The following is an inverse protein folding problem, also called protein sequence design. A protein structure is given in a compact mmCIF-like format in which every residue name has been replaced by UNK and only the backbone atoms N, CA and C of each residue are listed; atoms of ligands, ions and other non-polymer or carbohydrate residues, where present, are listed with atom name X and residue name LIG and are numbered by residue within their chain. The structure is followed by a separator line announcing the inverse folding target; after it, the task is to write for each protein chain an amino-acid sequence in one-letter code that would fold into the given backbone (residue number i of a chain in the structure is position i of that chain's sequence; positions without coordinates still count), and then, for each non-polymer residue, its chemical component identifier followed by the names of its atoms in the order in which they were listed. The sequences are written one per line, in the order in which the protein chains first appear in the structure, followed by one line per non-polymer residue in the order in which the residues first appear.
data_IF_681714448800
#
_entry.id   IF_681714448800
#
_cell.length_a   1.000
_cell.length_b   1.000
_cell.length_c   1.000
_cell.angle_alpha   90.00
_cell.angle_beta   90.00
_cell.angle_gamma   90.00
#
_symmetry.space_group_name_H-M   'P 1'
#
loop_
_entity.id
_entity.type
_entity.pdbx_description
1 polymer ?
#
# COMPACT_ATOMS: atom_id res chain seq x y z
N UNK A 1 -52.02 13.34 -37.71
CA UNK A 1 -52.66 12.25 -39.29
C UNK A 1 -51.03 12.12 -39.91
N UNK A 2 -50.76 11.86 -40.76
CA UNK A 2 -50.92 10.29 -40.27
C UNK A 2 -49.76 9.37 -40.68
N UNK A 3 -49.46 8.42 -40.22
CA UNK A 3 -47.92 7.14 -40.49
C UNK A 3 -48.10 6.41 -42.02
N UNK A 4 -47.37 6.24 -42.26
CA UNK A 4 -46.94 5.33 -43.54
C UNK A 4 -45.93 4.64 -43.36
N UNK A 5 -46.63 3.69 -42.64
CA UNK A 5 -45.38 2.21 -42.48
C UNK A 5 -45.89 1.40 -43.72
N UNK A 6 -44.81 0.28 -43.95
CA UNK A 6 -44.80 -0.89 -44.96
C UNK A 6 -43.30 -0.89 -45.67
N UNK A 7 -42.68 -2.06 -45.73
CA UNK A 7 -42.96 -2.96 -45.44
C UNK A 7 -41.65 -3.83 -45.46
N UNK A 8 -41.20 -4.43 -44.29
CA UNK A 8 -39.91 -5.85 -44.15
C UNK A 8 -40.41 -7.34 -44.86
N UNK A 9 -39.88 -8.00 -45.94
CA UNK A 9 -39.83 -9.23 -45.44
C UNK A 9 -37.95 -9.75 -46.00
N UNK A 10 -37.42 -10.77 -45.18
CA UNK A 10 -37.37 -11.77 -44.78
C UNK A 10 -36.24 -12.66 -45.58
N UNK A 11 -36.27 -13.77 -44.39
CA UNK A 11 -34.83 -14.83 -45.23
C UNK A 11 -33.64 -14.68 -45.25
N UNK A 12 -32.93 -14.64 -44.24
CA UNK A 12 -32.30 -15.55 -43.79
C UNK A 12 -31.43 -16.42 -44.80
N UNK A 13 -30.19 -15.86 -44.82
CA UNK A 13 -28.65 -16.75 -45.12
C UNK A 13 -28.07 -17.14 -43.84
N UNK A 14 -27.73 -18.09 -43.50
CA UNK A 14 -26.55 -18.94 -42.13
C UNK A 14 -25.64 -19.67 -43.20
N UNK A 15 -24.39 -18.91 -43.06
CA UNK A 15 -23.49 -19.39 -43.16
C UNK A 15 -22.53 -19.65 -42.30
N UNK A 16 -22.46 -20.91 -41.87
CA UNK A 16 -21.90 -21.29 -40.70
C UNK A 16 -20.39 -21.40 -41.28
N UNK A 17 -19.39 -21.21 -40.98
CA UNK A 17 -17.99 -20.80 -41.00
C UNK A 17 -17.33 -21.46 -40.12
N UNK A 18 -17.28 -22.76 -39.34
CA UNK A 18 -16.53 -22.99 -38.11
C UNK A 18 -15.03 -23.38 -38.61
N UNK A 19 -13.72 -22.37 -38.86
CA UNK A 19 -12.83 -22.48 -39.30
C UNK A 19 -11.98 -23.09 -37.77
N UNK A 20 -11.83 -24.54 -37.70
CA UNK A 20 -11.02 -24.71 -36.75
C UNK A 20 -9.36 -24.32 -37.33
N UNK A 21 -8.75 -23.06 -36.91
CA UNK A 21 -7.17 -23.14 -36.90
C UNK A 21 -6.81 -24.16 -35.57
N UNK A 22 -6.14 -24.73 -35.57
CA UNK A 22 -5.66 -26.16 -34.93
C UNK A 22 -4.23 -24.89 -34.77
N UNK A 23 -4.16 -24.45 -33.06
CA UNK A 23 -3.39 -24.23 -32.67
C UNK A 23 -2.13 -24.92 -32.81
N UNK A 24 -0.75 -24.36 -33.31
CA UNK A 24 0.35 -24.64 -33.26
C UNK A 24 0.76 -24.68 -31.76
N UNK A 25 0.95 -25.66 -31.06
CA UNK A 25 1.80 -25.94 -29.54
C UNK A 25 3.10 -25.43 -29.98
N UNK A 26 2.93 -23.76 -29.58
CA UNK A 26 4.31 -23.09 -29.91
C UNK A 26 4.80 -23.71 -28.28
N UNK A 27 5.64 -25.42 -28.00
CA UNK A 27 6.54 -25.22 -27.10
C UNK A 27 7.90 -24.44 -26.93
N UNK A 28 7.24 -23.43 -26.02
CA UNK A 28 8.66 -22.06 -25.79
C UNK A 28 8.88 -22.62 -24.18
N UNK A 29 9.76 -23.01 -24.34
CA UNK A 29 11.05 -23.45 -23.44
C UNK A 29 10.41 -21.96 -22.56
N UNK A 30 9.66 -22.03 -21.38
CA UNK A 30 9.88 -20.59 -20.01
C UNK A 30 11.14 -20.99 -19.61
N UNK A 31 12.05 -20.22 -20.08
CA UNK A 31 12.89 -19.56 -19.15
C UNK A 31 12.27 -18.46 -18.21
N UNK A 32 12.08 -19.26 -17.01
CA UNK A 32 11.39 -18.00 -16.18
C UNK A 32 12.66 -17.20 -15.69
N UNK A 33 13.10 -16.30 -16.44
CA UNK A 33 14.40 -15.14 -15.82
C UNK A 33 13.71 -14.33 -14.55
N UNK A 34 13.67 -15.00 -13.25
CA UNK A 34 13.58 -15.18 -12.11
C UNK A 34 13.24 -13.32 -12.20
N UNK A 35 12.76 -12.27 -12.01
CA UNK A 35 12.68 -11.08 -11.95
C UNK A 35 11.79 -10.86 -10.75
N UNK A 36 12.19 -10.77 -10.16
CA UNK A 36 10.98 -10.31 -8.74
C UNK A 36 10.17 -8.84 -9.39
N UNK A 37 9.27 -9.13 -10.33
CA UNK A 37 8.10 -7.83 -9.98
C UNK A 37 8.00 -8.20 -8.35
N UNK A 38 8.20 -7.42 -8.04
CA UNK A 38 7.64 -6.89 -6.77
C UNK A 38 6.33 -6.65 -6.90
N UNK A 39 5.45 -7.58 -6.46
CA UNK A 39 4.38 -7.34 -6.36
C UNK A 39 3.46 -6.44 -5.62
N UNK A 40 2.73 -5.32 -6.53
CA UNK A 40 2.48 -4.32 -5.53
C UNK A 40 0.50 -4.97 -5.07
N UNK A 41 0.93 -6.01 -4.59
CA UNK A 41 -0.36 -6.97 -4.30
C UNK A 41 -0.39 -6.53 -2.40
N UNK A 42 -0.77 -5.74 -1.92
CA UNK A 42 -1.31 -5.86 -0.23
C UNK A 42 -0.59 -6.70 0.76
N UNK A 43 0.58 -6.03 1.66
CA UNK A 43 0.72 -6.49 2.82
C UNK A 43 -0.24 -5.19 3.37
N UNK A 44 -1.54 -4.75 3.24
CA UNK A 44 -2.47 -4.26 3.96
C UNK A 44 -3.23 -5.26 5.52
N UNK A 45 -1.58 -5.71 6.04
CA UNK A 45 -1.73 -6.24 6.98
C UNK A 45 -0.89 -6.69 7.77
N UNK A 46 0.56 -5.59 7.87
CA UNK A 46 0.82 -5.83 9.31
C UNK A 46 0.27 -4.23 10.34
N UNK A 47 -0.52 -4.69 10.88
CA UNK A 47 -0.92 -3.23 11.96
C UNK A 47 0.56 -2.77 12.70
N UNK A 48 1.26 -3.02 12.02
CA UNK A 48 2.64 -3.16 12.83
C UNK A 48 2.86 -1.08 12.80
N UNK A 49 2.37 0.01 13.45
CA UNK A 49 3.00 0.18 14.63
C UNK A 49 2.56 1.37 15.20
N UNK A 50 2.04 0.88 16.73
CA UNK A 50 1.35 1.17 17.84
C UNK A 50 1.78 2.66 17.99
N UNK A 51 0.54 3.26 17.17
CA UNK A 51 0.80 4.89 17.61
C UNK A 51 -0.02 4.71 18.96
N UNK A 52 0.54 6.05 19.57
CA UNK A 52 -0.13 6.28 20.76
C UNK A 52 -1.48 6.51 21.00
N UNK A 53 -1.86 6.88 19.60
CA UNK A 53 -3.68 7.13 20.10
C UNK A 53 -4.26 5.56 19.46
N UNK A 54 -3.19 4.46 19.27
CA UNK A 54 -4.13 3.51 18.75
C UNK A 54 -4.30 2.28 20.35
N UNK A 55 -3.56 3.15 21.31
CA UNK A 55 -3.37 2.29 22.67
C UNK A 55 -4.70 1.94 23.48
N UNK A 56 -5.66 2.40 23.01
CA UNK A 56 -7.25 2.03 23.27
C UNK A 56 -7.33 0.61 22.81
N UNK A 57 -7.09 0.43 21.80
CA UNK A 57 -7.22 -1.07 20.69
C UNK A 57 -7.01 -2.02 21.53
N UNK A 58 -5.88 -1.80 22.39
CA UNK A 58 -4.98 -3.03 23.17
C UNK A 58 -5.89 -3.11 24.36
N UNK A 59 -6.41 -3.95 24.78
CA UNK A 59 -7.39 -4.01 26.07
C UNK A 59 -6.18 -3.84 27.87
N UNK A 60 -4.69 -5.01 27.01
CA UNK A 60 -3.79 -5.26 28.15
C UNK A 60 -2.94 -4.08 28.30
N UNK A 61 -2.69 -3.35 26.90
CA UNK A 61 -1.63 -2.20 27.16
C UNK A 61 -2.10 -1.14 27.77
N UNK A 62 -3.72 -0.64 27.54
CA UNK A 62 -4.42 0.50 28.43
C UNK A 62 -4.57 -0.40 30.22
N UNK A 63 -4.82 -1.82 30.54
CA UNK A 63 -4.52 -2.00 31.59
C UNK A 63 -3.16 -1.88 32.21
N UNK A 64 -2.04 -2.09 31.88
CA UNK A 64 -0.61 -2.07 32.17
C UNK A 64 -0.33 -0.68 32.04
N UNK A 65 -0.79 0.12 31.56
CA UNK A 65 -0.30 1.49 31.43
C UNK A 65 -1.37 2.39 32.65
N UNK A 66 -2.47 1.60 33.30
CA UNK A 66 -3.22 2.41 34.07
C UNK A 66 -4.17 3.12 33.64
N UNK A 67 -5.12 3.31 32.47
CA UNK A 67 -5.38 4.37 31.59
C UNK A 67 -6.72 4.69 31.94
N UNK A 68 -7.16 5.09 32.74
CA UNK A 68 -8.19 5.84 33.43
C UNK A 68 -10.22 5.31 31.67
N UNK A 69 -10.78 5.54 32.29
CA UNK A 69 -12.01 5.02 31.16
C UNK A 69 -12.37 6.18 30.42
N UNK A 70 -11.95 7.54 30.96
CA UNK A 70 -12.05 9.30 30.47
C UNK A 70 -10.78 9.17 29.50
N UNK A 71 -9.55 8.56 29.40
CA UNK A 71 -8.25 8.51 29.05
C UNK A 71 -8.29 7.60 27.61
N UNK A 72 -8.99 6.31 27.74
CA UNK A 72 -9.61 5.50 26.60
C UNK A 72 -10.25 6.30 25.81
N UNK A 73 -11.44 7.06 26.53
CA UNK A 73 -12.36 7.48 25.00
C UNK A 73 -11.92 8.85 24.80
N UNK A 74 -10.90 9.85 25.09
CA UNK A 74 -10.14 10.43 24.50
C UNK A 74 -9.25 10.23 23.73
N UNK A 75 -8.25 9.14 23.49
CA UNK A 75 -7.90 8.11 22.79
C UNK A 75 -8.27 7.98 21.68
N UNK A 76 -9.42 7.03 22.00
CA UNK A 76 -10.49 6.63 20.37
C UNK A 76 -11.21 7.53 19.60
N UNK A 77 -11.48 9.04 20.53
CA UNK A 77 -12.06 10.06 19.44
C UNK A 77 -10.42 10.55 18.50
N UNK A 78 -9.49 10.71 19.23
CA UNK A 78 -8.08 10.95 18.70
C UNK A 78 -8.30 10.45 17.41
N UNK A 79 -8.00 8.70 17.49
CA UNK A 79 -7.87 7.88 17.02
C UNK A 79 -8.52 8.19 15.68
N UNK A 80 -10.06 8.01 16.15
CA UNK A 80 -10.64 8.12 14.96
C UNK A 80 -10.85 9.18 13.67
N UNK A 81 -10.28 10.45 14.46
CA UNK A 81 -10.05 11.91 13.84
C UNK A 81 -9.21 11.59 12.84
N UNK A 82 -7.68 11.06 13.48
CA UNK A 82 -6.50 10.49 12.96
C UNK A 82 -6.83 9.60 11.62
N UNK A 83 -7.37 8.94 11.65
CA UNK A 83 -7.19 7.62 10.72
C UNK A 83 -8.29 8.18 10.06
N UNK A 84 -9.41 8.83 9.98
CA UNK A 84 -10.36 9.48 8.97
C UNK A 84 -9.33 10.73 8.27
N UNK A 85 -8.42 11.15 8.87
CA UNK A 85 -7.52 12.12 7.72
C UNK A 85 -7.01 11.61 7.20
N UNK A 86 -6.39 10.59 7.40
CA UNK A 86 -5.20 9.62 6.86
C UNK A 86 -5.75 8.89 6.18
N UNK A 87 -7.15 8.42 5.70
CA UNK A 87 -7.31 7.52 4.81
C UNK A 87 -7.63 8.43 3.67
N UNK A 88 -8.03 10.00 4.06
CA UNK A 88 -8.38 10.90 2.86
C UNK A 88 -7.11 11.17 1.88
N UNK A 89 -5.97 11.33 2.84
CA UNK A 89 -5.07 11.60 2.41
C UNK A 89 -3.97 11.01 1.59
N UNK A 90 -4.53 9.02 1.81
CA UNK A 90 -3.96 8.29 1.47
C UNK A 90 -5.05 7.75 -0.02
N UNK A 91 -5.94 7.99 0.37
CA UNK A 91 -6.91 8.18 -1.43
C UNK A 91 -6.58 9.42 -2.29
N UNK A 92 -5.67 10.75 -2.00
CA UNK A 92 -5.60 11.60 -2.57
C UNK A 92 -4.12 11.25 -3.01
N UNK A 93 -3.47 10.37 -2.87
CA UNK A 93 -2.40 9.91 -2.92
C UNK A 93 -2.13 8.48 -3.93
N UNK A 94 -3.18 8.23 -3.89
CA UNK A 94 -3.58 7.01 -5.10
C UNK A 94 -4.08 7.56 -6.02
N UNK A 95 -4.71 8.22 -6.07
CA UNK A 95 -5.43 9.05 -7.45
C UNK A 95 -4.36 9.97 -7.89
N UNK A 96 -3.45 10.35 -7.35
CA UNK A 96 -1.96 11.01 -7.98
C UNK A 96 -1.37 9.75 -8.54
N UNK A 97 -1.21 8.62 -8.05
CA UNK A 97 -0.31 7.66 -8.73
C UNK A 97 -0.82 7.18 -9.82
N UNK A 98 -2.04 7.09 -9.85
CA UNK A 98 -2.76 6.41 -11.36
C UNK A 98 -2.53 7.58 -12.30
N UNK A 99 -2.47 8.86 -12.21
CA UNK A 99 -2.48 10.13 -12.73
C UNK A 99 -1.21 10.24 -13.34
N UNK A 100 -0.01 9.36 -12.18
CA UNK A 100 1.16 9.45 -12.97
C UNK A 100 1.30 8.79 -13.89
N UNK A 101 1.02 7.28 -13.29
CA UNK A 101 0.94 5.95 -14.16
C UNK A 101 0.42 5.94 -15.83
N UNK A 102 -0.66 6.99 -15.56
CA UNK A 102 -1.35 7.49 -17.14
C UNK A 102 -0.59 8.10 -17.97
N UNK A 103 0.03 9.16 -17.05
CA UNK A 103 0.84 10.00 -17.50
C UNK A 103 2.10 9.70 -18.55
N UNK A 104 3.02 8.34 -18.01
CA UNK A 104 3.76 7.62 -18.16
C UNK A 104 3.53 6.42 -19.44
N UNK A 105 2.30 6.58 -19.36
CA UNK A 105 1.75 5.50 -20.98
C UNK A 105 0.96 6.50 -21.86
N UNK A 106 1.40 7.39 -21.78
CA UNK A 106 1.06 8.46 -23.06
C UNK A 106 2.30 8.58 -24.02
N UNK A 107 1.73 8.13 -25.63
CA UNK A 107 2.48 8.15 -26.61
C UNK A 107 3.59 8.84 -26.74
N UNK A 108 3.55 10.50 -26.16
CA UNK A 108 4.34 11.41 -26.20
C UNK A 108 4.36 11.96 -24.33
N UNK A 109 5.31 11.85 -23.83
CA UNK A 109 5.67 12.17 -22.04
C UNK A 109 5.87 13.87 -22.35
N UNK A 110 4.78 14.03 -21.29
CA UNK A 110 4.78 15.62 -21.07
C UNK A 110 5.54 15.59 -20.00
N UNK A 111 6.94 15.87 -19.56
CA UNK A 111 7.74 15.92 -18.71
C UNK A 111 7.25 16.92 -17.85
N UNK A 112 6.83 18.30 -18.29
CA UNK A 112 6.08 19.41 -17.31
C UNK A 112 5.08 18.41 -16.18
N UNK A 113 3.91 17.89 -16.97
CA UNK A 113 3.03 17.55 -15.88
C UNK A 113 3.71 16.35 -15.37
N UNK A 114 4.55 15.61 -15.64
CA UNK A 114 5.41 14.45 -14.47
C UNK A 114 6.01 15.09 -13.40
N UNK A 115 6.51 16.14 -13.46
CA UNK A 115 6.78 17.02 -12.53
C UNK A 115 6.00 17.43 -11.97
N UNK A 116 5.24 17.79 -12.27
CA UNK A 116 4.12 18.79 -11.15
C UNK A 116 3.33 17.79 -10.77
N UNK A 117 2.77 16.42 -10.72
CA UNK A 117 2.55 15.42 -10.61
C UNK A 117 3.72 14.81 -9.20
N UNK A 118 4.60 15.14 -9.04
CA UNK A 118 6.11 14.89 -8.45
C UNK A 118 5.56 15.25 -6.99
N UNK A 119 5.24 16.89 -7.25
CA UNK A 119 5.17 17.65 -6.68
C UNK A 119 4.10 17.63 -6.02
N UNK A 120 3.07 17.56 -6.24
CA UNK A 120 1.34 16.94 -5.96
C UNK A 120 1.98 15.97 -4.80
N UNK A 121 2.60 14.78 -5.17
CA UNK A 121 2.74 13.56 -4.79
C UNK A 121 3.55 14.20 -3.09
N UNK A 122 4.71 14.72 -3.79
CA UNK A 122 5.54 14.91 -2.76
C UNK A 122 4.94 15.94 -1.32
N UNK A 123 3.95 17.17 -1.73
CA UNK A 123 3.10 17.64 -0.78
C UNK A 123 2.07 16.87 -0.08
N UNK A 124 1.55 16.00 -0.53
CA UNK A 124 0.32 14.96 -0.34
C UNK A 124 1.43 14.26 0.91
N UNK A 125 2.36 13.53 0.58
CA UNK A 125 3.07 12.54 1.71
C UNK A 125 3.83 13.61 2.72
N UNK A 126 4.19 15.21 2.64
CA UNK A 126 4.26 16.07 3.87
C UNK A 126 3.63 16.40 4.36
N UNK A 127 1.81 16.14 3.86
CA UNK A 127 1.05 16.58 5.03
C UNK A 127 0.72 15.45 5.95
N UNK A 128 0.95 14.05 5.11
CA UNK A 128 1.01 12.31 5.86
C UNK A 128 1.30 12.83 7.38
N UNK A 129 3.24 12.41 6.83
CA UNK A 129 3.85 13.17 7.89
C UNK A 129 3.83 14.10 8.86
N UNK A 130 3.19 14.99 9.07
CA UNK A 130 2.92 15.99 9.92
C UNK A 130 2.05 15.72 10.29
N UNK A 131 0.73 15.04 10.01
CA UNK A 131 -0.10 14.28 10.24
C UNK A 131 0.01 13.48 11.70
N UNK A 132 1.12 12.46 10.96
CA UNK A 132 1.47 11.33 12.14
C UNK A 132 1.79 11.95 12.88
N UNK A 133 2.95 13.14 12.85
CA UNK A 133 3.56 14.05 14.25
C UNK A 133 2.39 14.56 14.82
N UNK A 134 1.47 15.07 14.39
CA UNK A 134 0.46 15.66 15.50
C UNK A 134 -0.57 14.63 15.72
N UNK A 135 -0.83 13.05 15.86
CA UNK A 135 -1.84 12.73 15.77
C UNK A 135 -1.12 12.10 17.70
N UNK A 136 0.70 11.88 17.27
CA UNK A 136 1.54 11.24 18.42
C UNK A 136 1.48 12.11 19.31
N UNK A 137 1.51 13.55 19.41
CA UNK A 137 1.48 15.07 20.05
C UNK A 137 0.39 14.88 20.90
N UNK A 138 -1.06 14.77 20.17
CA UNK A 138 -2.40 14.46 20.48
C UNK A 138 -2.45 13.84 21.60
N UNK A 139 -2.20 12.03 21.34
CA UNK A 139 -1.96 11.34 22.52
C UNK A 139 -1.43 11.78 23.58
N UNK A 140 -0.16 12.60 23.33
CA UNK A 140 0.86 12.20 24.43
C UNK A 140 0.24 13.61 25.69
N UNK A 141 -1.03 14.41 25.31
CA UNK A 141 -1.75 15.59 25.72
C UNK A 141 -2.83 14.36 26.60
N UNK A 142 -2.59 13.20 26.68
CA UNK A 142 -3.94 12.21 27.27
C UNK A 142 -3.20 11.53 28.07
N UNK A 143 -2.12 11.46 28.32
CA UNK A 143 -1.47 10.13 28.85
C UNK A 143 -0.06 11.01 30.25
N UNK A 144 -0.37 10.94 31.34
CA UNK A 144 0.39 11.31 32.51
C UNK A 144 1.91 10.97 31.83
N UNK A 145 3.05 12.23 32.42
CA UNK A 145 4.31 11.78 32.15
C UNK A 145 4.96 10.54 32.37
N UNK A 146 4.65 9.72 33.87
CA UNK A 146 4.76 8.18 34.32
C UNK A 146 4.11 7.53 33.24
N UNK A 147 2.52 7.65 32.41
CA UNK A 147 2.33 6.83 31.73
C UNK A 147 3.21 6.65 30.29
N UNK A 148 3.71 7.65 30.11
CA UNK A 148 4.62 8.14 28.91
C UNK A 148 6.04 7.39 29.37
N UNK A 149 6.87 7.67 30.25
CA UNK A 149 7.80 6.67 30.89
C UNK A 149 8.04 5.58 30.49
N UNK A 150 6.44 4.76 31.41
CA UNK A 150 6.27 3.40 31.87
C UNK A 150 5.84 2.40 29.77
N UNK A 151 4.97 3.30 28.75
CA UNK A 151 5.13 3.07 27.27
C UNK A 151 6.50 2.99 27.08
N UNK A 152 7.47 3.88 27.18
CA UNK A 152 8.49 4.21 26.54
C UNK A 152 9.13 2.99 26.86
N UNK A 153 9.55 2.46 27.90
CA UNK A 153 10.27 1.15 28.51
C UNK A 153 9.62 -0.22 28.21
N UNK A 154 8.26 -0.27 28.58
CA UNK A 154 7.51 -1.51 27.86
C UNK A 154 7.14 -1.97 26.26
N UNK A 155 7.36 -0.78 25.54
CA UNK A 155 7.35 -1.06 24.67
C UNK A 155 8.62 0.38 23.28
N UNK A 156 9.66 -0.57 23.86
CA UNK A 156 11.32 0.33 23.18
C UNK A 156 10.05 -0.07 21.12
N UNK A 157 10.73 1.15 21.01
CA UNK A 157 10.81 1.12 19.16
C UNK A 157 11.87 0.30 18.87
N UNK A 158 11.23 -1.02 17.91
CA UNK A 158 12.53 -1.72 17.18
C UNK A 158 12.84 -0.57 15.93
N UNK A 159 13.86 -0.16 16.61
CA UNK A 159 14.89 0.35 15.76
C UNK A 159 15.38 -0.45 15.14
N UNK A 160 14.64 -1.45 13.75
CA UNK A 160 14.73 -2.13 12.08
C UNK A 160 16.50 -1.76 12.06
N UNK A 161 17.64 -2.62 12.41
CA UNK A 161 19.07 -2.78 11.85
C UNK A 161 19.98 -3.81 12.39
N UNK A 162 19.53 -4.73 12.39
CA UNK A 162 20.52 -5.44 13.18
C UNK A 162 21.24 -5.59 12.02
N UNK A 163 22.96 -5.44 12.41
CA UNK A 163 23.80 -5.64 11.19
C UNK A 163 23.32 -6.77 10.89
N UNK A 164 23.44 -6.82 9.71
CA UNK A 164 23.42 -8.13 8.61
C UNK A 164 25.36 -8.84 8.82
N UNK A 165 25.15 -9.32 9.53
CA UNK A 165 27.11 -10.00 9.59
C UNK A 165 26.78 -10.70 8.49
N UNK A 166 27.76 -9.58 7.64
CA UNK A 166 28.39 -10.31 5.90
C UNK A 166 29.29 -11.21 6.84
N UNK A 167 28.77 -12.65 6.57
CA UNK A 167 30.20 -13.79 6.75
C UNK A 167 29.71 -14.79 6.67
N UNK A 168 28.90 -15.36 5.68
CA UNK A 168 28.81 -16.39 4.75
C UNK A 168 28.88 -16.42 3.62
N UNK A 169 29.78 -17.04 3.13
CA UNK A 169 30.30 -17.23 1.80
C UNK A 169 31.03 -16.59 1.10
N UNK A 170 32.47 -16.82 1.85
CA UNK A 170 33.63 -16.84 1.31
C UNK A 170 34.79 -18.00 1.66
N UNK A 171 34.24 -19.37 1.81
CA UNK A 171 34.71 -20.22 1.78
C UNK A 171 34.21 -21.70 1.17
N UNK A 172 33.98 -21.61 -0.09
CA UNK A 172 33.93 -22.49 -0.94
C UNK A 172 34.29 -22.58 -2.36
N UNK A 173 35.80 -22.05 -2.37
CA UNK A 173 36.61 -22.80 -3.63
C UNK A 173 37.89 -23.01 -3.38
N UNK A 174 37.83 -24.38 -2.43
CA UNK A 174 39.04 -24.98 -2.40
C UNK A 174 38.96 -26.88 -2.49
N UNK A 175 39.56 -27.04 -3.87
CA UNK A 175 40.21 -28.05 -4.16
C UNK A 175 38.87 -29.36 -4.76
N UNK A 176 39.50 -29.74 -5.77
CA UNK A 176 39.50 -31.19 -6.31
C UNK A 176 39.01 -31.53 -7.41
N UNK A 177 39.32 -31.68 -8.86
CA UNK A 177 39.39 -33.07 -9.31
C UNK A 177 40.72 -33.52 -10.08
N UNK A 178 42.41 -34.08 -9.45
CA UNK A 178 42.99 -34.75 -9.88
C UNK A 178 42.15 -35.56 -11.52
N UNK A 179 42.41 -35.46 -12.88
CA UNK A 179 42.97 -36.59 -13.67
C UNK A 179 44.21 -36.07 -14.51
#
# INVERSE_FOLDING_TARGET
MNTIHQHKPGALIIFLVLTFFAVPAMAGSHAQDNRHGEDFGRHEEHRDHQSLSGLWQNPEIAEKLGLSDKQITELKNADFTFRKQQLELKAQLNMLHLEMEKAFSEQKLNETAVRELAGKMADVQGKMFVQNIESRLAATKYLTEEQLIKFQADFPRHHGGKPQDQQHDMAHHGNEKSR
#
